data_IF_354270396334
#
_entry.id   IF_354270396334
#
_cell.length_a   1.000
_cell.length_b   1.000
_cell.length_c   1.000
_cell.angle_alpha   90.00
_cell.angle_beta   90.00
_cell.angle_gamma   90.00
#
_symmetry.space_group_name_H-M   'P 1'
#
loop_
_entity.id
_entity.type
_entity.pdbx_description
1 polymer ?
#
# COMPACT_ATOMS: atom_id res chain seq x y z
N UNK A 1 0.69 4.46 -19.35
CA UNK A 1 -0.62 3.55 -18.69
C UNK A 1 -0.41 3.65 -17.01
N UNK A 2 -1.31 4.15 -16.32
CA UNK A 2 -1.04 4.37 -14.87
C UNK A 2 -1.89 3.03 -14.51
N UNK A 3 -0.86 3.15 -13.33
CA UNK A 3 -1.48 1.73 -12.11
C UNK A 3 -1.40 2.10 -10.86
N UNK A 4 -2.42 1.71 -10.41
CA UNK A 4 -2.51 2.07 -8.82
C UNK A 4 -2.42 0.92 -7.73
N UNK A 5 -1.16 0.45 -7.32
CA UNK A 5 -0.85 -0.26 -6.53
C UNK A 5 -1.62 0.16 -5.16
N UNK A 6 -2.35 -1.50 -4.74
CA UNK A 6 -2.52 -1.58 -3.33
C UNK A 6 -1.60 -2.60 -2.54
N UNK A 7 -1.36 -1.65 -1.14
CA UNK A 7 -0.45 -2.26 0.04
C UNK A 7 -1.24 -1.97 1.36
N UNK A 8 -1.37 -3.47 1.63
CA UNK A 8 -1.87 -3.26 3.23
C UNK A 8 -0.39 -3.69 4.10
N UNK A 9 -0.97 -3.04 5.25
CA UNK A 9 -0.01 -2.63 5.86
C UNK A 9 -0.60 -2.80 7.28
N UNK A 10 -0.16 -3.33 8.65
CA UNK A 10 -0.60 -3.53 9.75
C UNK A 10 -0.53 -2.76 10.88
N UNK A 11 0.69 -1.82 10.85
CA UNK A 11 0.65 -0.67 11.31
C UNK A 11 1.37 0.62 11.12
N UNK A 12 1.06 1.95 11.84
CA UNK A 12 0.92 2.97 11.38
C UNK A 12 2.55 3.24 11.13
N UNK A 13 3.57 2.36 12.07
CA UNK A 13 5.04 2.69 12.09
C UNK A 13 5.11 2.28 10.62
N UNK A 14 4.46 1.12 10.45
CA UNK A 14 5.26 0.48 8.70
C UNK A 14 4.75 1.08 7.58
N UNK A 15 3.64 1.89 7.87
CA UNK A 15 2.92 3.15 6.44
C UNK A 15 4.00 4.07 6.17
N UNK A 16 4.12 4.54 7.66
CA UNK A 16 5.36 5.98 7.34
C UNK A 16 6.62 5.61 7.16
N UNK A 17 7.40 4.01 7.34
CA UNK A 17 8.61 3.76 6.75
C UNK A 17 8.32 3.68 5.18
N UNK A 18 7.39 3.09 4.71
CA UNK A 18 7.11 2.39 3.42
C UNK A 18 6.77 3.81 2.56
N UNK A 19 5.73 4.59 3.24
CA UNK A 19 5.94 6.26 2.30
C UNK A 19 6.92 7.02 2.16
N UNK A 20 8.02 6.79 3.22
CA UNK A 20 9.23 7.90 3.01
C UNK A 20 10.07 6.90 2.43
N UNK A 21 10.24 5.65 1.94
CA UNK A 21 10.79 4.95 1.14
C UNK A 21 10.68 5.68 -0.31
N UNK A 22 9.43 5.44 -0.10
CA UNK A 22 8.89 5.73 -2.00
C UNK A 22 9.11 6.97 -2.55
N UNK A 23 9.11 8.32 -1.35
CA UNK A 23 9.60 9.34 -1.26
C UNK A 23 11.31 9.82 -1.54
N UNK A 24 12.16 8.79 -1.08
CA UNK A 24 13.43 9.14 -1.00
C UNK A 24 13.63 8.32 -2.19
N UNK A 25 12.67 7.23 -2.79
CA UNK A 25 13.20 6.69 -4.17
C UNK A 25 12.30 7.40 -5.61
N UNK A 26 11.93 8.50 -5.12
CA UNK A 26 11.35 9.31 -6.22
C UNK A 26 10.21 8.53 -7.24
N UNK A 27 9.03 7.48 -6.33
CA UNK A 27 8.49 6.36 -7.42
C UNK A 27 7.40 6.88 -7.55
N UNK A 28 6.66 8.16 -7.14
CA UNK A 28 5.69 8.38 -7.57
C UNK A 28 4.72 8.99 -6.46
N UNK A 29 3.52 9.72 -6.56
CA UNK A 29 2.57 9.84 -5.74
C UNK A 29 2.03 8.54 -4.87
N UNK A 30 1.97 8.64 -3.62
CA UNK A 30 1.81 7.82 -2.64
C UNK A 30 0.58 8.49 -1.97
N UNK A 31 -0.48 7.78 -1.22
CA UNK A 31 -1.36 8.46 -0.61
C UNK A 31 -1.54 7.28 0.54
N UNK A 32 -1.31 7.81 2.04
CA UNK A 32 -2.15 7.00 3.20
C UNK A 32 -3.70 7.13 3.07
N UNK A 33 -4.14 5.83 2.90
CA UNK A 33 -6.40 5.74 3.31
C UNK A 33 -5.88 5.27 4.81
N UNK A 34 -6.80 6.00 5.39
CA UNK A 34 -6.75 5.61 6.67
C UNK A 34 -7.15 3.98 7.15
N UNK A 35 -7.18 3.61 8.45
CA UNK A 35 -7.63 2.37 8.55
C UNK A 35 -8.79 1.23 8.24
N UNK A 36 -8.43 0.93 7.28
CA UNK A 36 -10.01 -0.28 7.03
C UNK A 36 -9.67 -1.92 7.31
N UNK A 37 -10.95 -1.89 8.05
CA UNK A 37 -10.92 -3.64 7.71
C UNK A 37 -10.89 -4.35 7.04
N UNK A 38 -9.89 -5.51 6.84
CA UNK A 38 -9.83 -6.43 5.81
C UNK A 38 -10.48 -7.77 6.15
N UNK A 39 -10.99 -8.51 5.83
CA UNK A 39 -11.16 -10.00 6.17
C UNK A 39 -10.08 -10.61 4.86
N UNK A 40 -9.61 -11.44 5.60
CA UNK A 40 -8.45 -12.34 4.75
C UNK A 40 -9.24 -13.94 5.18
N UNK A 41 -8.92 -14.74 4.12
CA UNK A 41 -9.15 -15.94 4.26
C UNK A 41 -7.72 -16.90 4.42
N UNK A 42 -7.07 -17.54 5.66
CA UNK A 42 -6.54 -17.87 5.95
C UNK A 42 -6.16 -19.83 6.27
N UNK A 43 -6.30 -21.12 5.64
CA UNK A 43 -6.40 -21.78 6.14
C UNK A 43 -7.59 -22.22 6.70
N UNK A 44 -8.77 -21.98 5.46
CA UNK A 44 -10.01 -22.41 6.05
C UNK A 44 -10.94 -21.20 6.71
N UNK A 45 -10.30 -20.78 7.48
CA UNK A 45 -10.56 -19.62 9.03
C UNK A 45 -10.64 -18.17 8.04
N UNK A 46 -11.95 -17.46 8.31
CA UNK A 46 -11.80 -16.06 7.98
C UNK A 46 -11.07 -15.13 9.15
N UNK A 47 -10.01 -14.67 8.69
CA UNK A 47 -9.96 -13.44 9.85
C UNK A 47 -9.98 -11.94 9.22
N UNK A 48 -10.32 -11.20 10.18
CA UNK A 48 -10.83 -9.76 9.95
C UNK A 48 -9.65 -9.04 10.85
N UNK A 49 -8.93 -8.07 9.88
CA UNK A 49 -7.73 -7.50 10.61
C UNK A 49 -7.94 -6.05 10.08
N UNK A 50 -7.62 -4.93 11.19
CA UNK A 50 -7.25 -3.41 10.92
C UNK A 50 -5.97 -3.10 10.08
N UNK A 51 -5.80 -2.79 9.38
CA UNK A 51 -4.80 -2.22 8.74
C UNK A 51 -4.70 -0.51 7.79
N UNK A 52 -3.99 -0.40 7.17
CA UNK A 52 -3.93 0.52 6.34
C UNK A 52 -3.34 0.11 4.85
N UNK A 53 -3.97 1.45 3.99
CA UNK A 53 -3.98 1.09 2.89
C UNK A 53 -2.82 1.99 2.33
N UNK A 54 -1.78 1.99 1.00
CA UNK A 54 -0.89 2.89 0.39
C UNK A 54 -1.45 2.43 -0.58
N UNK A 55 -1.59 3.78 -1.76
CA UNK A 55 -2.28 4.00 -2.68
C UNK A 55 -1.18 4.44 -3.45
N UNK A 56 -0.37 3.56 -4.57
CA UNK A 56 1.03 4.37 -5.40
C UNK A 56 0.00 4.15 -6.82
N UNK A 57 0.10 5.96 -7.24
CA UNK A 57 0.08 5.79 -8.56
C UNK A 57 1.05 5.68 -9.51
N UNK A 58 1.55 4.83 -10.10
CA UNK A 58 2.96 4.91 -10.64
C UNK A 58 2.47 4.60 -12.53
N UNK A 59 3.31 5.79 -13.30
CA UNK A 59 3.48 5.65 -14.53
C UNK A 59 4.30 4.64 -15.11
N UNK A 60 4.17 3.97 -15.77
CA UNK A 60 5.32 3.06 -16.53
C UNK A 60 5.79 4.00 -17.63
N UNK A 61 6.76 4.80 -17.24
CA UNK A 61 7.65 5.50 -18.48
C UNK A 61 8.77 4.13 -19.02
N UNK A 62 8.14 4.01 -20.76
CA UNK A 62 9.51 3.04 -21.23
C UNK A 62 10.98 3.24 -20.64
N UNK A 63 11.21 1.87 -20.45
CA UNK A 63 12.57 1.55 -20.07
C UNK A 63 13.20 2.05 -21.38
N UNK A 64 13.61 2.84 -21.65
CA UNK A 64 14.65 3.17 -22.68
C UNK A 64 16.16 2.19 -21.89
#
# INVERSE_FOLDING_TARGET
MAYRIRISLKTDSEVNRVLRRYEEMKLGFCEKVEGHSFVYVFKDRESMRKGYEILKKTVLGKAH
#
